data_IF_961215554517
#
_entry.id   IF_961215554517
#
_cell.length_a   1.000
_cell.length_b   1.000
_cell.length_c   1.000
_cell.angle_alpha   90.00
_cell.angle_beta   90.00
_cell.angle_gamma   90.00
#
_symmetry.space_group_name_H-M   'P 1'
#
loop_
_entity.id
_entity.type
_entity.pdbx_description
1 polymer ?
#
# COMPACT_ATOMS: atom_id res chain seq x y z
N UNK A 1 13.15 -48.70 8.48
CA UNK A 1 13.20 -47.93 7.52
C UNK A 1 11.46 -47.42 7.25
N UNK A 2 10.55 -48.27 7.13
CA UNK A 2 9.24 -47.62 7.00
C UNK A 2 8.68 -47.45 8.39
N UNK A 3 9.10 -47.70 9.68
CA UNK A 3 8.47 -47.01 10.81
C UNK A 3 9.29 -45.54 10.95
N UNK A 4 10.14 -45.29 10.22
CA UNK A 4 10.76 -44.12 10.30
C UNK A 4 10.01 -42.87 9.45
N UNK A 5 9.61 -43.41 8.31
CA UNK A 5 8.99 -43.16 7.58
C UNK A 5 7.76 -42.90 7.87
N UNK A 6 7.02 -43.76 8.69
CA UNK A 6 5.68 -43.40 9.09
C UNK A 6 5.67 -42.12 9.55
N UNK A 7 6.36 -42.27 10.98
CA UNK A 7 6.41 -41.28 12.25
C UNK A 7 6.87 -39.80 11.54
N UNK A 8 7.71 -39.89 10.17
CA UNK A 8 7.75 -38.49 9.24
C UNK A 8 6.36 -37.93 9.10
N UNK A 9 6.15 -39.21 8.75
CA UNK A 9 4.92 -38.86 7.77
C UNK A 9 3.59 -38.25 8.71
N UNK A 10 3.35 -38.62 9.67
CA UNK A 10 2.42 -38.27 10.78
C UNK A 10 3.09 -36.69 11.27
N UNK A 11 4.53 -36.57 11.71
CA UNK A 11 4.77 -35.24 11.77
C UNK A 11 4.39 -34.48 11.16
N UNK A 12 4.43 -34.51 9.47
CA UNK A 12 4.56 -33.75 8.47
C UNK A 12 2.97 -33.24 8.67
N UNK A 13 2.21 -34.56 8.67
CA UNK A 13 0.12 -34.12 8.62
C UNK A 13 -0.10 -33.28 10.24
N UNK A 14 0.87 -33.07 11.12
CA UNK A 14 0.55 -32.44 12.22
C UNK A 14 0.72 -31.24 11.70
N UNK A 15 2.21 -30.84 11.47
CA UNK A 15 2.49 -29.90 10.70
C UNK A 15 1.55 -28.81 9.87
N UNK A 16 1.42 -30.06 9.08
CA UNK A 16 0.48 -29.00 8.34
C UNK A 16 -1.02 -28.95 8.25
N UNK A 17 -1.31 -29.54 9.66
CA UNK A 17 -2.97 -29.20 10.31
C UNK A 17 -3.00 -27.93 11.18
N UNK A 18 -1.66 -27.84 11.83
CA UNK A 18 -1.27 -26.94 12.40
C UNK A 18 -1.28 -25.59 11.36
N UNK A 19 -0.26 -25.46 10.25
CA UNK A 19 -0.85 -24.84 9.03
C UNK A 19 -1.68 -24.18 8.59
N UNK A 20 -2.57 -25.45 8.50
CA UNK A 20 -4.17 -24.87 8.12
C UNK A 20 -5.29 -24.43 9.17
N UNK A 21 -5.12 -24.56 10.54
CA UNK A 21 -5.77 -24.21 11.22
C UNK A 21 -5.44 -22.96 11.56
N UNK A 22 -4.16 -22.12 11.52
CA UNK A 22 -3.31 -21.13 11.64
C UNK A 22 -3.50 -20.01 9.89
N UNK A 23 -4.01 -20.79 9.07
CA UNK A 23 -3.98 -19.70 7.79
C UNK A 23 -5.78 -19.03 7.81
N UNK A 24 -5.26 -17.65 7.95
CA UNK A 24 -5.82 -16.19 8.58
C UNK A 24 -7.18 -16.55 7.20
N UNK A 25 -8.30 -17.07 7.52
CA UNK A 25 -9.18 -16.98 7.06
C UNK A 25 -9.31 -15.22 6.00
N UNK A 26 -9.52 -15.64 4.88
CA UNK A 26 -9.61 -14.42 4.03
C UNK A 26 -11.03 -14.04 4.24
N UNK A 27 -11.71 -12.76 4.44
CA UNK A 27 -12.17 -12.33 4.29
C UNK A 27 -12.67 -11.74 2.73
N UNK A 28 -11.78 -11.88 1.78
CA UNK A 28 -12.03 -11.41 0.48
C UNK A 28 -10.44 -11.97 -0.41
N UNK A 29 -10.95 -11.45 -1.30
CA UNK A 29 -9.89 -12.46 -2.29
C UNK A 29 -8.71 -11.06 -2.45
N UNK A 30 -7.46 -12.35 -2.62
CA UNK A 30 -6.25 -11.39 -3.19
C UNK A 30 -6.01 -10.92 -4.45
N UNK A 31 -6.86 -11.51 -5.07
CA UNK A 31 -6.64 -10.92 -6.62
C UNK A 31 -6.85 -9.94 -7.38
N UNK A 32 -7.95 -9.20 -6.28
CA UNK A 32 -8.31 -8.01 -7.12
C UNK A 32 -7.02 -6.79 -7.20
N UNK A 33 -7.54 -6.24 -8.48
CA UNK A 33 -6.20 -4.72 -8.20
C UNK A 33 -6.06 -3.83 -7.34
N UNK A 34 -7.27 -3.60 -6.72
CA UNK A 34 -7.38 -2.72 -5.50
C UNK A 34 -7.42 -3.88 -4.64
N UNK A 35 -7.23 -3.06 -2.89
CA UNK A 35 -7.40 -3.78 -2.14
C UNK A 35 -9.09 -3.75 -1.91
N UNK A 36 -9.22 -3.69 -0.44
CA UNK A 36 -11.12 -3.42 0.29
C UNK A 36 -10.83 -1.92 0.86
N UNK A 37 -9.80 -1.56 1.36
CA UNK A 37 -9.70 0.02 1.17
C UNK A 37 -9.59 0.64 0.17
N UNK A 38 -9.65 0.58 -1.33
CA UNK A 38 -9.51 0.87 -2.68
C UNK A 38 -7.75 1.37 -2.93
N UNK A 39 -7.03 0.93 -2.54
CA UNK A 39 -5.52 1.14 -2.56
C UNK A 39 -5.42 0.37 -3.61
N UNK A 40 -4.35 0.96 -4.33
CA UNK A 40 -4.11 0.23 -5.49
C UNK A 40 -2.81 -1.02 -5.01
N UNK A 41 -3.23 -1.90 -5.58
CA UNK A 41 -1.82 -2.72 -5.82
C UNK A 41 -0.72 -2.95 -7.08
N UNK A 42 0.12 -3.70 -6.56
CA UNK A 42 0.81 -3.69 -8.24
C UNK A 42 0.10 -4.27 -9.02
N UNK A 43 -0.68 -4.97 -8.98
CA UNK A 43 -1.26 -5.15 -10.65
C UNK A 43 -2.19 -4.33 -11.11
N UNK A 44 -3.04 -3.05 -10.08
CA UNK A 44 -3.24 -2.10 -10.53
C UNK A 44 -2.73 -1.45 -12.04
N UNK A 45 -1.60 -1.05 -11.91
CA UNK A 45 -0.21 -0.43 -12.63
C UNK A 45 0.03 -1.54 -13.72
N UNK A 46 -0.23 -2.92 -14.25
CA UNK A 46 0.22 -3.65 -14.62
C UNK A 46 -0.82 -3.38 -15.47
N UNK A 47 -2.39 -3.06 -15.12
CA UNK A 47 -3.43 -3.13 -15.93
C UNK A 47 -3.72 -1.81 -16.53
N UNK A 48 -3.09 -0.93 -15.48
CA UNK A 48 -2.93 0.84 -16.45
C UNK A 48 -2.03 0.68 -17.57
N UNK A 49 -0.93 -0.36 -17.82
CA UNK A 49 0.33 0.05 -18.25
C UNK A 49 -0.33 -0.35 -20.18
N UNK A 50 -1.46 -1.35 -19.70
CA UNK A 50 -2.32 -2.09 -20.91
C UNK A 50 -3.16 -1.53 -21.44
N UNK A 51 -4.16 -0.96 -20.31
CA UNK A 51 -5.85 -0.45 -20.84
C UNK A 51 -5.48 0.59 -21.40
N UNK A 52 -4.13 1.80 -21.11
CA UNK A 52 -4.31 2.92 -20.94
C UNK A 52 -2.49 3.43 -21.87
N UNK A 53 -2.29 2.69 -23.00
CA UNK A 53 -1.21 2.87 -23.53
C UNK A 53 -0.62 4.09 -23.87
N UNK A 54 -1.43 5.31 -24.29
CA UNK A 54 -1.15 6.72 -24.48
C UNK A 54 -0.72 7.21 -22.58
N UNK A 55 -1.11 7.00 -22.25
CA UNK A 55 -0.88 7.08 -20.91
C UNK A 55 0.46 7.12 -19.94
N UNK A 56 1.65 8.03 -19.79
CA UNK A 56 2.62 7.63 -19.39
C UNK A 56 2.81 7.43 -18.01
N UNK A 57 3.49 6.35 -18.01
CA UNK A 57 3.62 5.49 -16.37
C UNK A 57 4.74 4.58 -16.40
N UNK A 58 5.31 4.62 -15.17
CA UNK A 58 5.81 3.67 -14.90
C UNK A 58 5.85 3.30 -13.01
N UNK A 59 5.88 2.23 -13.13
CA UNK A 59 5.65 1.53 -11.80
C UNK A 59 6.70 0.37 -11.15
N UNK A 60 7.63 0.82 -10.15
CA UNK A 60 8.66 -0.31 -9.59
C UNK A 60 8.04 -1.24 -8.85
N UNK A 61 8.53 -2.47 -8.81
CA UNK A 61 8.21 -3.26 -7.77
C UNK A 61 8.86 -4.17 -7.18
N UNK A 62 9.34 -4.83 -6.80
CA UNK A 62 8.54 -4.59 -4.75
C UNK A 62 9.08 -3.08 -4.43
N UNK A 63 8.41 -2.67 -3.29
CA UNK A 63 8.96 -1.70 -2.39
C UNK A 63 10.02 -1.92 -2.21
N UNK A 64 11.08 -0.79 -1.63
CA UNK A 64 12.64 -1.06 -1.33
C UNK A 64 12.70 -0.92 0.38
N UNK A 65 12.38 -1.77 1.03
CA UNK A 65 11.99 -1.53 2.38
C UNK A 65 12.24 -3.30 3.16
N UNK A 66 13.81 -3.62 2.63
CA UNK A 66 14.63 -5.14 2.77
C UNK A 66 14.91 -5.08 4.11
N UNK A 67 15.45 -4.48 5.26
CA UNK A 67 16.54 -4.43 6.28
C UNK A 67 17.45 -5.85 6.14
N UNK A 68 16.22 -7.33 6.10
CA UNK A 68 16.96 -8.04 6.40
C UNK A 68 17.97 -8.82 4.98
N UNK A 69 17.39 -7.92 4.16
CA UNK A 69 18.06 -8.80 2.74
C UNK A 69 19.39 -7.94 2.07
N UNK A 70 19.92 -7.54 3.00
CA UNK A 70 21.48 -6.84 2.39
C UNK A 70 22.23 -6.99 1.84
N UNK A 71 22.31 -6.66 0.42
CA UNK A 71 23.66 -8.09 0.20
C UNK A 71 23.18 -9.13 -0.89
N UNK A 72 21.92 -9.28 -0.25
CA UNK A 72 20.56 -10.65 -1.54
C UNK A 72 20.26 -10.31 -2.30
N UNK A 73 19.73 -10.66 -3.50
CA UNK A 73 19.66 -10.87 -4.63
C UNK A 73 17.90 -10.30 -4.68
N UNK A 74 17.49 -9.29 -5.25
CA UNK A 74 16.16 -9.39 -4.92
C UNK A 74 15.78 -8.23 -6.01
N UNK A 75 14.95 -9.33 -6.58
CA UNK A 75 14.46 -9.15 -8.23
C UNK A 75 13.61 -8.00 -8.53
N UNK A 76 13.87 -7.15 -9.69
CA UNK A 76 13.13 -5.98 -9.40
C UNK A 76 12.41 -6.20 -10.69
N UNK A 77 11.49 -5.88 -10.92
CA UNK A 77 10.18 -5.52 -12.00
C UNK A 77 9.58 -4.11 -12.25
N UNK A 78 9.32 -3.71 -13.76
CA UNK A 78 8.84 -2.73 -14.01
C UNK A 78 7.95 -2.85 -14.83
N UNK A 79 6.45 -2.21 -14.12
CA UNK A 79 5.40 -1.95 -15.29
C UNK A 79 5.47 -0.38 -15.89
N UNK A 80 5.50 -0.47 -17.40
CA UNK A 80 5.25 0.85 -18.33
C UNK A 80 4.41 0.60 -18.85
N UNK A 81 3.81 1.84 -19.36
CA UNK A 81 3.30 1.85 -20.85
C UNK A 81 4.29 2.24 -22.24
N UNK A 82 5.39 2.53 -22.27
CA UNK A 82 6.70 2.39 -22.38
C UNK A 82 6.90 1.26 -23.02
N UNK A 83 7.97 1.38 -24.18
CA UNK A 83 8.85 0.06 -24.85
C UNK A 83 10.11 -0.44 -23.99
N UNK A 84 10.50 0.84 -23.35
CA UNK A 84 11.55 0.29 -22.69
C UNK A 84 11.70 0.92 -21.21
N UNK A 85 12.73 0.26 -20.27
CA UNK A 85 13.08 1.21 -19.12
C UNK A 85 14.21 0.77 -18.81
N UNK A 86 15.04 1.40 -18.35
CA UNK A 86 16.52 1.74 -17.59
C UNK A 86 16.46 1.36 -16.22
N UNK A 87 16.85 0.60 -15.21
CA UNK A 87 16.79 0.82 -13.63
C UNK A 87 18.10 1.09 -13.30
N UNK A 88 17.96 1.91 -12.32
CA UNK A 88 19.42 2.34 -11.80
C UNK A 88 18.84 2.08 -9.33
N UNK A 89 20.09 1.92 -9.10
CA UNK A 89 20.14 1.78 -7.96
C UNK A 89 21.25 2.73 -7.55
N UNK A 90 20.89 3.51 -6.54
CA UNK A 90 21.62 4.47 -5.56
C UNK A 90 22.14 5.45 -7.06
N UNK A 91 22.07 5.64 -8.25
CA UNK A 91 22.42 6.53 -9.49
C UNK A 91 23.27 5.47 -10.04
N UNK A 92 23.18 4.25 -9.62
CA UNK A 92 24.10 3.22 -10.95
C UNK A 92 23.01 2.46 -11.87
N UNK A 93 23.49 2.96 -12.91
CA UNK A 93 22.58 2.16 -13.82
C UNK A 93 22.51 0.53 -13.79
N UNK A 94 21.64 -0.32 -13.69
CA UNK A 94 21.24 -1.72 -13.95
C UNK A 94 21.47 -2.07 -15.20
N UNK A 95 21.53 -1.19 -16.42
CA UNK A 95 20.59 -1.32 -17.55
C UNK A 95 19.51 -1.10 -17.87
N UNK A 96 19.25 -1.04 -19.16
CA UNK A 96 18.35 -0.76 -20.04
C UNK A 96 17.47 -2.01 -21.04
N UNK A 97 16.95 -2.95 -20.66
CA UNK A 97 16.03 -3.43 -21.13
C UNK A 97 14.18 -3.17 -22.03
N UNK A 98 14.29 -3.71 -22.94
CA UNK A 98 13.10 -3.63 -23.59
C UNK A 98 11.93 -4.62 -23.75
N UNK A 99 10.48 -4.14 -23.66
CA UNK A 99 9.74 -5.56 -23.44
C UNK A 99 9.94 -6.12 -24.87
N UNK A 100 9.61 -7.17 -24.81
CA UNK A 100 9.51 -8.11 -25.99
C UNK A 100 8.10 -8.16 -26.23
N UNK A 101 7.30 -8.72 -27.73
CA UNK A 101 6.29 -9.03 -27.78
C UNK A 101 5.60 -9.29 -27.16
N UNK A 102 5.61 -10.29 -26.35
CA UNK A 102 4.55 -10.90 -24.91
C UNK A 102 5.06 -10.90 -23.65
N UNK A 103 5.52 -9.98 -23.65
CA UNK A 103 6.06 -9.42 -22.34
C UNK A 103 5.76 -8.56 -21.65
N UNK A 104 4.95 -8.26 -20.54
CA UNK A 104 4.02 -7.59 -20.08
C UNK A 104 4.65 -6.68 -19.16
N UNK A 105 6.12 -7.48 -18.66
CA UNK A 105 7.22 -6.33 -17.22
C UNK A 105 8.85 -6.46 -18.02
N UNK A 106 8.79 -5.67 -17.26
CA UNK A 106 10.72 -5.67 -17.00
C UNK A 106 10.95 -6.46 -16.26
N UNK A 107 12.07 -7.19 -16.28
CA UNK A 107 12.42 -7.69 -15.20
C UNK A 107 14.15 -6.98 -15.00
N UNK A 108 14.84 -6.83 -13.24
CA UNK A 108 15.97 -7.44 -12.93
C UNK A 108 16.12 -8.82 -11.75
N UNK A 109 16.53 -9.78 -12.34
CA UNK A 109 16.37 -10.84 -11.35
C UNK A 109 17.58 -10.87 -10.51
N UNK A 110 18.72 -10.12 -11.17
CA UNK A 110 20.35 -9.94 -9.71
C UNK A 110 20.36 -8.55 -9.50
N UNK A 111 19.15 -7.91 -9.28
CA UNK A 111 19.47 -6.56 -8.34
C UNK A 111 20.07 -7.00 -6.80
N UNK A 112 21.17 -6.52 -6.21
CA UNK A 112 21.77 -7.15 -5.13
C UNK A 112 20.94 -5.70 -4.13
N UNK A 113 19.97 -5.97 -2.95
CA UNK A 113 19.27 -5.10 -2.19
C UNK A 113 20.62 -4.19 -1.45
N UNK A 114 20.53 -3.25 -2.02
CA UNK A 114 20.98 -1.99 -0.43
C UNK A 114 20.13 -0.68 -0.72
N UNK A 115 20.21 -0.59 0.33
CA UNK A 115 19.08 0.47 0.99
C UNK A 115 19.61 1.86 0.37
N UNK A 116 18.38 2.86 -0.20
CA UNK A 116 18.71 4.07 -0.89
C UNK A 116 17.75 4.06 -1.67
N UNK A 117 17.87 4.44 -3.26
CA UNK A 117 17.06 4.92 -3.80
C UNK A 117 17.26 4.03 -5.69
N UNK A 118 16.13 3.50 -5.49
CA UNK A 118 15.75 2.24 -6.57
C UNK A 118 14.49 3.68 -7.71
N UNK A 119 14.87 3.86 -8.66
CA UNK A 119 14.88 4.50 -9.84
C UNK A 119 14.43 3.64 -11.30
N UNK A 120 13.55 4.28 -11.91
CA UNK A 120 13.09 3.76 -13.15
C UNK A 120 12.97 4.89 -14.05
N UNK A 121 13.72 5.05 -15.20
CA UNK A 121 12.86 5.99 -16.07
C UNK A 121 12.48 4.92 -17.39
N UNK A 122 11.06 4.95 -17.98
CA UNK A 122 10.62 4.88 -19.18
C UNK A 122 10.77 5.18 -20.56
N UNK A 123 10.89 4.55 -21.37
CA UNK A 123 10.99 5.18 -22.80
C UNK A 123 9.68 4.70 -23.50
N UNK A 124 9.52 5.82 -24.83
CA UNK A 124 8.41 5.14 -25.76
C UNK A 124 9.02 5.51 -26.97
N UNK A 125 9.27 4.90 -28.53
CA UNK A 125 9.89 5.60 -29.28
C UNK A 125 11.08 6.13 -29.13
N UNK A 126 12.08 6.07 -28.25
CA UNK A 126 13.55 6.20 -27.92
C UNK A 126 13.16 7.69 -26.91
N UNK A 127 12.32 7.98 -27.00
CA UNK A 127 12.21 9.18 -25.92
C UNK A 127 11.93 9.01 -24.67
N UNK A 128 12.41 9.66 -23.43
CA UNK A 128 11.62 9.24 -22.04
C UNK A 128 10.10 9.73 -21.74
N UNK A 129 9.92 8.83 -21.12
CA UNK A 129 8.51 8.94 -21.42
C UNK A 129 7.53 8.68 -20.09
N UNK A 130 8.00 8.29 -18.73
CA UNK A 130 8.01 8.47 -17.62
C UNK A 130 9.30 8.06 -16.84
N UNK A 131 9.15 8.03 -15.39
CA UNK A 131 9.79 8.01 -14.43
C UNK A 131 8.81 7.34 -13.09
N UNK A 132 9.67 6.64 -12.44
CA UNK A 132 9.11 5.82 -10.69
C UNK A 132 10.14 6.10 -10.09
N UNK A 133 10.14 5.65 -8.60
CA UNK A 133 11.26 6.43 -7.73
C UNK A 133 10.66 5.53 -6.22
N UNK A 134 11.29 4.21 -5.82
CA UNK A 134 11.08 4.10 -4.39
C UNK A 134 11.97 4.33 -3.70
N UNK A 135 12.13 4.52 -2.50
CA UNK A 135 13.36 4.69 -2.02
C UNK A 135 13.04 3.77 -0.02
N UNK A 136 14.48 3.85 0.25
CA UNK A 136 14.57 2.98 1.75
C UNK A 136 13.97 4.06 2.65
N UNK A 137 13.27 3.63 3.69
CA UNK A 137 12.43 4.54 4.45
C UNK A 137 13.31 4.07 6.02
N UNK A 138 13.00 5.14 6.71
CA UNK A 138 13.44 5.74 7.87
C UNK A 138 12.20 4.52 8.78
N UNK A 139 12.15 4.35 10.25
CA UNK A 139 11.10 4.05 10.76
C UNK A 139 9.92 4.98 10.98
N UNK A 140 8.40 4.44 10.98
CA UNK A 140 7.57 5.46 10.57
C UNK A 140 7.55 6.52 12.02
N UNK A 141 7.34 8.00 12.03
CA UNK A 141 7.63 8.99 13.34
C UNK A 141 5.94 9.66 12.70
N UNK A 142 5.33 10.00 12.30
CA UNK A 142 4.69 10.59 11.91
C UNK A 142 3.15 10.15 11.39
N UNK A 143 2.30 10.59 10.89
CA UNK A 143 0.69 10.11 10.47
C UNK A 143 0.27 11.44 9.56
N UNK A 144 0.30 11.31 8.34
CA UNK A 144 -0.18 12.20 7.59
C UNK A 144 -1.67 11.65 7.13
N UNK A 145 -2.36 12.71 6.55
CA UNK A 145 -3.93 12.27 6.20
C UNK A 145 -3.93 13.05 5.25
N UNK A 146 -4.63 12.69 4.22
CA UNK A 146 -5.40 12.97 2.95
C UNK A 146 -6.67 12.79 2.84
N UNK A 147 -7.51 13.62 2.53
CA UNK A 147 -9.06 13.29 2.15
C UNK A 147 -9.14 13.89 0.48
N UNK A 148 -10.50 12.88 0.11
CA UNK A 148 -10.37 13.31 -1.42
C UNK A 148 -11.49 14.51 -1.48
N UNK A 149 -12.03 15.05 -0.59
CA UNK A 149 -12.82 16.05 -0.34
C UNK A 149 -12.82 17.06 0.89
N UNK A 150 -12.93 18.46 0.57
CA UNK A 150 -12.32 19.28 2.32
C UNK A 150 -14.06 19.83 3.03
N UNK A 151 -15.31 19.74 1.98
CA UNK A 151 -16.73 20.21 2.71
C UNK A 151 -17.51 18.98 2.63
N UNK A 152 -18.25 19.06 3.18
CA UNK A 152 -19.94 18.33 3.13
C UNK A 152 -20.98 18.67 3.17
N UNK A 153 -22.18 18.04 2.48
CA UNK A 153 -23.24 18.23 2.61
C UNK A 153 -24.19 17.96 4.29
N UNK A 154 -25.14 18.84 4.87
CA UNK A 154 -25.42 18.34 6.01
C UNK A 154 -26.68 17.81 5.71
N UNK A 155 -26.42 16.53 4.78
CA UNK A 155 -27.94 16.52 4.33
C UNK A 155 -27.97 14.55 5.56
N UNK A 156 -27.04 14.05 5.93
CA UNK A 156 -26.85 12.82 7.03
C UNK A 156 -26.50 11.66 6.06
N UNK A 157 -25.91 11.89 4.70
CA UNK A 157 -25.63 10.62 4.00
C UNK A 157 -23.90 11.32 3.17
N UNK A 158 -24.18 12.37 3.16
CA UNK A 158 -22.72 12.47 2.91
C UNK A 158 -21.22 12.00 3.19
N UNK A 159 -20.23 11.78 2.94
CA UNK A 159 -19.40 10.77 3.04
C UNK A 159 -17.91 11.59 2.86
N UNK A 160 -16.65 11.44 3.12
CA UNK A 160 -15.40 11.78 3.01
C UNK A 160 -14.25 10.61 3.45
N UNK A 161 -13.90 10.04 2.45
CA UNK A 161 -12.96 8.67 2.36
C UNK A 161 -11.14 9.66 3.04
N UNK A 162 -10.87 9.51 4.16
CA UNK A 162 -9.49 10.02 4.33
C UNK A 162 -9.02 8.55 4.52
N UNK A 163 -7.38 9.09 3.99
CA UNK A 163 -6.25 8.41 3.36
C UNK A 163 -5.51 8.77 4.60
N UNK A 164 -4.50 7.80 5.39
CA UNK A 164 -4.17 8.13 6.82
C UNK A 164 -3.00 7.12 6.16
N UNK A 165 -1.96 7.80 6.40
CA UNK A 165 -0.35 7.27 5.76
C UNK A 165 0.57 7.19 7.25
N UNK A 166 1.67 6.37 7.23
CA UNK A 166 2.55 6.59 8.25
C UNK A 166 3.71 6.78 7.33
N UNK A 167 4.39 7.55 7.70
CA UNK A 167 4.99 8.35 7.18
C UNK A 167 6.95 8.39 7.93
N UNK A 168 8.41 8.57 7.87
CA UNK A 168 9.05 8.62 8.14
C UNK A 168 9.55 10.27 8.27
N UNK A 169 10.72 10.09 8.74
CA UNK A 169 11.24 11.93 9.10
C UNK A 169 11.16 12.74 7.85
N UNK A 170 11.40 12.29 6.71
CA UNK A 170 11.88 12.67 5.06
C UNK A 170 10.06 12.81 4.66
N UNK A 171 9.03 12.34 5.55
CA UNK A 171 7.71 12.26 5.03
C UNK A 171 7.24 10.88 3.42
N UNK A 172 8.15 10.33 3.78
CA UNK A 172 8.14 9.31 2.82
C UNK A 172 7.27 8.17 3.39
N UNK A 173 6.40 7.60 3.01
CA UNK A 173 5.64 6.35 3.44
C UNK A 173 6.37 5.21 3.73
N UNK A 174 6.13 4.44 4.88
CA UNK A 174 6.26 3.45 5.23
C UNK A 174 6.23 2.45 5.00
N UNK A 175 6.60 1.42 4.44
CA UNK A 175 5.30 0.20 3.63
C UNK A 175 5.19 -0.62 4.61
N UNK A 176 6.38 -0.59 5.32
CA UNK A 176 6.33 -2.18 6.56
C UNK A 176 5.79 -1.26 7.91
N UNK A 177 5.39 -0.14 7.67
CA UNK A 177 4.79 -0.04 8.98
C UNK A 177 3.21 -0.76 9.76
N UNK A 178 2.83 -0.99 10.56
CA UNK A 178 2.11 -1.72 10.96
C UNK A 178 1.29 -1.38 12.50
N UNK A 179 1.40 0.12 13.15
CA UNK A 179 0.52 0.64 14.20
C UNK A 179 -0.43 0.48 14.34
N UNK A 180 -1.34 -0.04 15.76
CA UNK A 180 -2.65 0.49 15.86
C UNK A 180 -3.07 1.76 15.59
N UNK A 181 -4.08 2.53 15.08
CA UNK A 181 -4.12 3.80 14.69
C UNK A 181 -5.61 3.84 15.17
N UNK A 182 -6.08 4.64 16.11
CA UNK A 182 -7.22 5.29 16.52
C UNK A 182 -7.64 6.73 16.01
N UNK A 183 -9.02 6.59 15.15
CA UNK A 183 -9.48 7.73 14.77
C UNK A 183 -10.67 8.06 15.29
N UNK A 184 -10.50 9.69 15.66
CA UNK A 184 -11.76 10.29 16.52
C UNK A 184 -12.24 11.62 15.49
N UNK A 185 -13.26 12.19 15.79
CA UNK A 185 -14.20 13.01 15.38
C UNK A 185 -14.30 13.93 16.44
N UNK A 186 -14.73 15.31 16.29
CA UNK A 186 -15.05 16.52 16.99
C UNK A 186 -16.12 17.25 15.85
N UNK A 187 -17.32 17.19 16.70
CA UNK A 187 -17.84 18.74 15.51
C UNK A 187 -19.21 17.55 14.70
N UNK A 188 -19.21 18.22 13.40
CA UNK A 188 -20.49 17.92 12.79
C UNK A 188 -20.24 16.85 12.32
N UNK A 189 -19.56 15.40 12.41
CA UNK A 189 -19.93 14.02 12.15
C UNK A 189 -18.88 13.09 12.65
N UNK A 190 -19.44 12.00 12.31
CA UNK A 190 -18.29 10.53 13.08
C UNK A 190 -17.80 9.89 11.57
N UNK A 191 -16.78 9.47 12.63
CA UNK A 191 -16.14 8.47 12.25
C UNK A 191 -17.00 6.73 12.00
N UNK A 192 -17.55 6.46 10.24
CA UNK A 192 -18.69 5.14 10.18
C UNK A 192 -17.94 4.31 10.02
N UNK A 193 -16.72 4.17 9.91
CA UNK A 193 -16.08 2.88 9.44
C UNK A 193 -14.39 2.97 8.88
N UNK A 194 -13.51 2.15 9.29
CA UNK A 194 -12.37 1.83 9.19
C UNK A 194 -12.15 0.96 8.20
N UNK A 195 -10.95 0.78 7.57
CA UNK A 195 -10.37 -0.29 6.62
C UNK A 195 -9.07 -0.13 6.51
N UNK A 196 -8.01 -1.48 6.33
CA UNK A 196 -6.69 -1.22 5.95
C UNK A 196 -6.38 -1.99 4.54
N UNK A 197 -7.42 -2.79 4.17
CA UNK A 197 -6.91 -2.75 2.30
C UNK A 197 -6.40 -4.64 2.59
N UNK A 198 -6.33 -5.26 4.44
CA UNK A 198 -5.86 -6.24 4.73
C UNK A 198 -6.79 -7.09 4.31
N UNK A 199 -6.98 -8.12 3.42
CA UNK A 199 -7.77 -9.56 2.99
C UNK A 199 -8.51 -10.43 4.33
N UNK A 200 -7.05 -10.54 5.41
CA UNK A 200 -7.52 -11.59 6.49
C UNK A 200 -7.54 -10.69 7.49
N UNK A 201 -8.64 -9.81 7.72
CA UNK A 201 -8.61 -8.38 8.97
C UNK A 201 -10.09 -8.75 9.22
N UNK A 202 -10.64 -9.55 10.72
CA UNK A 202 -11.35 -9.78 10.52
C UNK A 202 -12.06 -8.99 11.51
N UNK A 203 -11.30 -7.51 11.44
CA UNK A 203 -11.31 -6.56 12.77
C UNK A 203 -13.05 -5.67 11.74
N UNK A 204 -14.10 -5.79 12.91
CA UNK A 204 -15.35 -5.19 11.74
C UNK A 204 -15.43 -3.59 11.16
N UNK A 205 -15.75 -3.41 10.21
CA UNK A 205 -15.70 -2.20 9.26
C UNK A 205 -16.36 -1.04 10.47
N UNK A 206 -16.72 -0.88 10.95
CA UNK A 206 -17.52 0.02 12.36
C UNK A 206 -16.59 0.07 13.47
N UNK A 207 -15.13 -0.08 13.74
CA UNK A 207 -14.37 0.17 14.78
C UNK A 207 -13.97 1.25 14.48
N UNK A 208 -13.33 2.18 14.74
CA UNK A 208 -12.83 3.29 15.03
C UNK A 208 -11.62 3.19 15.41
N UNK A 209 -10.60 2.17 15.59
CA UNK A 209 -9.24 1.57 15.66
C UNK A 209 -8.89 0.53 14.57
N UNK A 210 -8.22 0.28 14.46
CA UNK A 210 -7.90 -0.28 13.61
C UNK A 210 -5.78 -0.43 13.11
N UNK A 211 -5.26 -1.63 12.99
CA UNK A 211 -3.57 -1.49 13.02
C UNK A 211 -3.34 -1.43 11.43
N UNK A 212 -2.65 -0.80 11.09
CA UNK A 212 -2.52 -0.30 9.66
C UNK A 212 -1.70 -1.27 9.22
N UNK A 213 -2.31 -1.60 7.81
CA UNK A 213 -1.65 -2.89 6.74
C UNK A 213 -0.56 -1.88 5.59
N UNK A 214 0.10 -2.32 5.10
CA UNK A 214 1.50 -1.70 4.73
C UNK A 214 1.70 -0.38 4.63
N UNK A 215 1.54 0.44 5.87
CA UNK A 215 1.52 1.72 5.98
C UNK A 215 0.59 2.45 5.90
N UNK A 216 -0.41 1.66 5.73
CA UNK A 216 -2.03 2.53 5.17
C UNK A 216 -3.39 2.12 6.32
N UNK A 217 -4.24 3.30 6.29
CA UNK A 217 -5.59 2.71 6.64
C UNK A 217 -6.34 4.30 6.10
N UNK A 218 -7.74 3.62 6.08
CA UNK A 218 -8.69 4.35 5.06
C UNK A 218 -9.56 4.57 6.26
N UNK A 219 -10.07 5.73 6.50
CA UNK A 219 -11.30 6.42 7.65
C UNK A 219 -12.55 7.01 6.40
N UNK A 220 -13.53 6.45 7.23
CA UNK A 220 -15.00 6.73 6.12
C UNK A 220 -15.39 7.59 7.52
N UNK A 221 -15.46 8.92 6.79
CA UNK A 221 -16.32 10.10 8.05
C UNK A 221 -17.52 10.46 7.21
N UNK A 222 -18.50 10.46 7.92
CA UNK A 222 -19.73 10.92 7.56
C UNK A 222 -20.33 12.09 8.65
N UNK A 223 -21.03 12.82 7.70
CA UNK A 223 -21.26 14.32 8.42
C UNK A 223 -22.88 14.02 8.49
N UNK A 224 -23.49 14.70 10.05
CA UNK A 224 -24.46 14.60 10.42
C UNK A 224 -25.60 15.39 10.33
N UNK A 225 -26.91 14.77 10.02
CA UNK A 225 -28.12 15.63 9.63
C UNK A 225 -27.87 17.27 10.04
N UNK A 226 -28.18 18.18 9.29
CA UNK A 226 -29.02 18.87 9.64
C UNK A 226 -27.84 20.11 10.70
N UNK A 227 -26.76 19.85 10.98
CA UNK A 227 -25.64 19.93 11.72
C UNK A 227 -25.09 20.67 11.08
N UNK A 228 -24.38 22.17 11.00
CA UNK A 228 -23.32 22.43 10.03
C UNK A 228 -22.06 22.80 11.02
N UNK A 229 -21.24 23.44 10.44
CA UNK A 229 -19.60 23.69 10.87
C UNK A 229 -18.61 23.33 10.46
N UNK A 230 -17.48 22.49 11.35
CA UNK A 230 -15.87 22.57 11.12
C UNK A 230 -16.37 20.81 12.04
N UNK A 231 -15.79 20.10 11.04
CA UNK A 231 -15.82 18.89 11.31
C UNK A 231 -13.78 18.36 11.35
N UNK A 232 -13.71 18.09 12.84
CA UNK A 232 -12.18 17.62 12.96
C UNK A 232 -11.99 16.41 13.30
N UNK A 233 -11.89 16.34 11.84
CA UNK A 233 -10.73 14.27 11.77
C UNK A 233 -9.29 14.22 12.78
N UNK A 234 -9.11 13.49 13.73
CA UNK A 234 -8.19 13.14 14.07
C UNK A 234 -7.52 11.54 14.53
N UNK A 235 -6.02 11.15 14.04
CA UNK A 235 -5.80 9.86 13.99
C UNK A 235 -4.44 10.07 14.90
N UNK A 236 -4.44 8.83 15.77
CA UNK A 236 -3.10 8.62 16.52
C UNK A 236 -2.85 7.36 16.60
N UNK A 237 -1.53 7.23 17.31
CA UNK A 237 -0.72 5.89 17.24
C UNK A 237 0.44 6.46 18.14
N UNK A 238 0.86 5.40 19.17
CA UNK A 238 1.45 5.01 20.20
C UNK A 238 2.95 5.70 19.28
N UNK A 239 3.63 6.47 20.27
CA UNK A 239 5.00 6.72 19.30
C UNK A 239 4.86 7.56 18.28
N UNK A 240 3.84 7.52 17.42
CA UNK A 240 3.87 8.83 16.59
C UNK A 240 3.56 10.22 16.36
N UNK A 241 3.89 11.04 15.99
CA UNK A 241 3.15 12.51 15.90
C UNK A 241 1.93 12.22 15.08
N UNK A 242 1.02 12.59 16.24
CA UNK A 242 -0.58 12.33 15.76
C UNK A 242 -1.10 13.86 14.15
N UNK A 243 -1.88 13.43 13.88
CA UNK A 243 -2.82 14.38 12.40
C UNK A 243 -4.20 14.93 12.86
N UNK A 244 -4.20 15.57 12.62
CA UNK A 244 -5.76 16.35 12.10
C UNK A 244 -5.79 16.95 11.20
N UNK A 245 -6.87 16.96 10.84
CA UNK A 245 -7.36 17.42 9.72
C UNK A 245 -9.39 18.33 9.58
N UNK A 246 -9.28 19.55 9.15
CA UNK A 246 -10.78 20.13 9.40
C UNK A 246 -11.93 20.04 8.23
N UNK A 247 -12.53 19.73 8.22
CA UNK A 247 -13.49 19.31 6.83
C UNK A 247 -14.67 20.73 7.19
N UNK A 248 -15.08 21.12 6.46
CA UNK A 248 -16.46 21.85 6.40
C UNK A 248 -17.54 21.34 5.88
N UNK A 249 -18.92 21.27 6.69
CA UNK A 249 -20.17 21.09 7.26
C UNK A 249 -21.01 21.84 6.54
N UNK A 250 -21.78 21.83 5.40
CA UNK A 250 -22.01 23.11 4.58
C UNK A 250 -23.41 22.21 4.60
N UNK A 251 -24.68 23.62 4.18
CA UNK A 251 -26.00 23.17 3.45
C UNK A 251 -25.93 22.63 2.17
#
# INVERSE_FOLDING_TARGET
AAAKSAAEMEELRKKLAEIETNRPTSRSSYFGIVDLAGFPKDRYYLYQSRWMPERPMAHILPHWNFPDRVGQKTPVFVYTSGDEAELFLNGRSLGRKRKGEYEYRLRWDDVVYEPGELRTIAYKDGKQWAADTVQTTGKPVAIKLSADKTTLAADGSDLVFIRISLVDNEGREVPTAEPLIHCSTEGCGRVIATDNGDAASLIPFQETSRTAFNGLLLAIVKADKDQRGTLRFTAEADGLASASLSIKVKR
#
